data_IF_804207331006
#
_entry.id   IF_804207331006
#
_cell.length_a   1.000
_cell.length_b   1.000
_cell.length_c   1.000
_cell.angle_alpha   90.00
_cell.angle_beta   90.00
_cell.angle_gamma   90.00
#
_symmetry.space_group_name_H-M   'P 1'
#
loop_
_entity.id
_entity.type
_entity.pdbx_description
1 polymer ?
#
# COMPACT_ATOMS: atom_id res chain seq x y z
N UNK A 1 -16.30 -37.62 5.64
CA UNK A 1 -17.12 -38.59 5.91
C UNK A 1 -18.61 -38.24 6.61
N UNK A 2 -20.04 -38.12 5.56
CA UNK A 2 -21.13 -37.37 6.22
C UNK A 2 -21.60 -38.63 7.28
N UNK A 3 -22.13 -38.09 8.17
CA UNK A 3 -22.78 -38.45 9.04
C UNK A 3 -24.30 -38.25 9.27
N UNK A 4 -25.31 -39.19 9.09
CA UNK A 4 -26.68 -38.90 9.39
C UNK A 4 -27.19 -39.84 10.69
N UNK A 5 -27.62 -39.33 11.23
CA UNK A 5 -28.48 -39.44 12.52
C UNK A 5 -29.90 -39.33 12.57
N UNK A 6 -30.20 -40.85 12.36
CA UNK A 6 -31.96 -40.62 12.74
C UNK A 6 -32.31 -41.59 13.88
N UNK A 7 -33.57 -40.37 14.28
CA UNK A 7 -34.23 -40.42 15.79
C UNK A 7 -35.59 -40.81 15.32
N UNK A 8 -35.64 -41.62 16.23
CA UNK A 8 -37.29 -42.50 16.44
C UNK A 8 -37.54 -43.46 17.49
N UNK A 9 -38.89 -43.46 18.07
CA UNK A 9 -38.74 -44.41 18.91
C UNK A 9 -39.59 -45.63 18.72
N UNK A 10 -39.87 -45.88 17.72
CA UNK A 10 -40.33 -47.05 16.67
C UNK A 10 -38.90 -47.58 15.89
N UNK A 11 -38.76 -48.77 16.72
CA UNK A 11 -37.13 -49.39 15.95
C UNK A 11 -37.41 -50.12 14.91
N UNK A 12 -38.46 -50.28 14.20
CA UNK A 12 -39.21 -50.99 13.27
C UNK A 12 -39.09 -49.18 12.05
N UNK A 13 -39.21 -48.32 12.10
CA UNK A 13 -39.04 -47.19 11.57
C UNK A 13 -37.80 -46.89 11.54
N UNK A 14 -36.78 -47.07 12.30
CA UNK A 14 -35.01 -46.85 12.55
C UNK A 14 -34.62 -47.71 11.60
N UNK A 15 -35.12 -49.02 11.54
CA UNK A 15 -34.41 -50.32 10.97
C UNK A 15 -35.14 -49.98 9.23
N UNK A 16 -36.15 -49.00 8.90
CA UNK A 16 -36.13 -49.19 7.60
C UNK A 16 -36.00 -48.17 7.37
N UNK A 17 -35.61 -46.95 7.88
CA UNK A 17 -34.35 -45.27 7.35
C UNK A 17 -32.94 -46.15 6.97
N UNK A 18 -32.37 -47.13 8.19
CA UNK A 18 -31.22 -48.05 7.95
C UNK A 18 -31.23 -48.35 6.69
N UNK A 19 -32.00 -49.28 6.14
CA UNK A 19 -32.44 -50.21 5.45
C UNK A 19 -31.80 -49.18 3.74
N UNK A 20 -33.20 -48.44 3.66
CA UNK A 20 -33.07 -47.84 2.38
C UNK A 20 -31.93 -46.47 2.36
N UNK A 21 -31.70 -45.88 3.50
CA UNK A 21 -30.62 -45.16 3.68
C UNK A 21 -29.10 -45.63 3.11
N UNK A 22 -29.12 -47.08 3.81
CA UNK A 22 -27.73 -47.76 3.61
C UNK A 22 -27.66 -48.19 1.94
N UNK A 23 -29.15 -48.48 1.10
CA UNK A 23 -28.69 -48.64 -0.26
C UNK A 23 -28.40 -47.62 -0.91
N UNK A 24 -29.06 -46.63 -0.48
CA UNK A 24 -28.85 -45.46 -1.63
C UNK A 24 -27.65 -44.26 -1.05
N UNK A 25 -27.12 -44.08 -0.34
CA UNK A 25 -26.02 -43.33 0.08
C UNK A 25 -24.65 -43.98 -0.05
N UNK A 26 -23.82 -42.87 -0.52
CA UNK A 26 -22.15 -43.36 -0.87
C UNK A 26 -21.83 -44.31 0.34
N UNK A 27 -20.24 -44.73 0.00
CA UNK A 27 -19.63 -45.66 0.79
C UNK A 27 -18.79 -44.65 2.05
N UNK A 28 -18.72 -43.58 1.36
CA UNK A 28 -18.45 -42.43 2.59
C UNK A 28 -19.10 -41.71 3.55
N UNK A 29 -20.88 -42.20 3.39
CA UNK A 29 -21.53 -41.88 4.91
C UNK A 29 -22.03 -42.43 5.55
N UNK A 30 -22.29 -42.50 6.57
CA UNK A 30 -22.64 -43.91 7.87
C UNK A 30 -24.04 -43.19 8.27
N UNK A 31 -24.59 -44.15 8.73
CA UNK A 31 -26.52 -43.82 9.11
C UNK A 31 -26.23 -44.55 10.83
N UNK A 32 -26.61 -43.59 12.01
CA UNK A 32 -26.63 -43.88 12.89
C UNK A 32 -27.69 -44.04 13.37
N UNK A 33 -28.33 -44.50 14.80
CA UNK A 33 -29.90 -44.65 15.05
C UNK A 33 -29.88 -44.58 16.17
N UNK A 34 -30.68 -43.22 16.83
CA UNK A 34 -30.97 -43.38 18.34
C UNK A 34 -32.66 -43.51 18.35
N UNK A 35 -33.03 -43.91 19.39
CA UNK A 35 -34.15 -44.41 19.90
C UNK A 35 -35.61 -43.20 20.72
N UNK A 36 -34.29 -42.40 20.91
CA UNK A 36 -34.64 -41.03 21.75
C UNK A 36 -33.77 -39.66 21.51
N UNK A 37 -34.53 -38.54 22.17
CA UNK A 37 -33.47 -37.75 21.84
C UNK A 37 -32.59 -37.55 22.92
N UNK A 38 -32.30 -37.86 23.87
CA UNK A 38 -31.34 -38.45 25.38
C UNK A 38 -30.17 -38.73 24.04
N UNK A 39 -30.11 -40.52 23.81
CA UNK A 39 -29.42 -41.40 23.14
C UNK A 39 -28.81 -40.33 22.03
N UNK A 40 -29.65 -39.60 21.02
CA UNK A 40 -29.42 -38.86 19.95
C UNK A 40 -28.29 -37.87 20.31
N UNK A 41 -28.35 -37.23 21.80
CA UNK A 41 -27.49 -36.03 21.99
C UNK A 41 -25.82 -36.87 22.53
N UNK A 42 -26.24 -37.97 23.43
CA UNK A 42 -25.13 -38.79 23.64
C UNK A 42 -24.25 -39.38 22.17
N UNK A 43 -24.68 -39.53 21.23
CA UNK A 43 -24.48 -40.29 19.74
C UNK A 43 -23.61 -38.71 19.76
N UNK A 44 -24.30 -38.27 19.64
CA UNK A 44 -23.41 -36.13 18.93
C UNK A 44 -22.42 -35.91 19.69
N UNK A 45 -22.34 -36.46 20.83
CA UNK A 45 -20.98 -36.30 21.78
C UNK A 45 -20.23 -37.04 21.68
N UNK A 46 -19.84 -38.24 21.23
CA UNK A 46 -19.07 -39.20 20.48
C UNK A 46 -18.76 -39.05 19.33
N UNK A 47 -19.43 -38.68 18.57
CA UNK A 47 -18.84 -38.61 17.17
C UNK A 47 -18.28 -36.82 17.10
N UNK A 48 -18.57 -35.98 17.97
CA UNK A 48 -17.01 -34.99 18.15
C UNK A 48 -16.25 -35.52 19.01
N UNK A 49 -16.17 -36.81 19.92
CA UNK A 49 -14.75 -36.72 20.05
C UNK A 49 -14.01 -37.75 19.34
N UNK A 50 -15.03 -38.35 18.16
CA UNK A 50 -14.10 -38.86 17.28
C UNK A 50 -13.70 -38.05 15.99
N UNK A 51 -14.42 -36.63 16.25
CA UNK A 51 -13.62 -35.99 15.06
C UNK A 51 -14.60 -35.78 13.79
N UNK A 52 -15.96 -36.84 13.85
CA UNK A 52 -16.49 -37.15 12.77
C UNK A 52 -17.78 -35.72 12.62
N UNK A 53 -18.08 -35.59 11.72
CA UNK A 53 -19.05 -34.37 11.79
C UNK A 53 -20.19 -34.93 11.83
N UNK A 54 -21.69 -34.39 12.20
CA UNK A 54 -22.92 -34.82 11.68
C UNK A 54 -23.35 -33.99 10.50
N UNK A 55 -24.13 -34.26 9.67
CA UNK A 55 -24.18 -33.69 8.43
C UNK A 55 -25.68 -33.68 8.48
N UNK A 56 -26.72 -34.13 9.17
CA UNK A 56 -27.48 -34.58 9.22
C UNK A 56 -28.24 -35.34 10.06
N UNK A 57 -29.54 -34.44 10.61
CA UNK A 57 -30.14 -34.91 11.39
C UNK A 57 -32.08 -35.68 11.14
N UNK A 58 -32.34 -36.26 11.43
CA UNK A 58 -33.67 -37.14 11.21
C UNK A 58 -34.34 -37.03 12.11
N UNK A 59 -35.33 -36.61 12.79
CA UNK A 59 -36.18 -36.86 14.12
C UNK A 59 -37.45 -36.77 13.81
N UNK A 60 -37.98 -38.00 14.56
CA UNK A 60 -39.64 -38.30 14.56
C UNK A 60 -40.05 -36.68 15.60
N UNK A 61 -40.88 -36.10 15.15
CA UNK A 61 -42.09 -35.08 16.06
C UNK A 61 -42.16 -35.39 17.41
N UNK A 62 -42.90 -36.84 17.38
CA UNK A 62 -43.11 -37.19 18.57
C UNK A 62 -42.81 -38.31 19.14
N UNK A 63 -41.66 -38.24 20.31
CA UNK A 63 -40.92 -39.22 20.72
C UNK A 63 -41.68 -39.33 22.47
N UNK A 64 -40.95 -40.37 23.33
CA UNK A 64 -40.99 -40.19 24.66
C UNK A 64 -40.15 -39.18 25.22
N UNK A 65 -40.69 -38.68 26.33
CA UNK A 65 -39.41 -37.34 27.07
C UNK A 65 -39.54 -36.18 26.46
N UNK A 66 -37.88 -36.62 25.42
CA UNK A 66 -38.24 -35.36 24.13
C UNK A 66 -38.58 -35.19 23.14
N UNK A 67 -39.32 -34.37 22.90
CA UNK A 67 -39.80 -34.05 21.66
C UNK A 67 -39.07 -33.87 20.58
N UNK A 68 -39.24 -34.23 19.71
CA UNK A 68 -38.34 -33.82 18.10
C UNK A 68 -37.76 -32.28 17.71
N UNK A 69 -38.55 -31.72 17.88
CA UNK A 69 -38.70 -30.31 17.64
C UNK A 69 -38.05 -29.61 19.06
N UNK A 70 -37.78 -30.23 20.13
CA UNK A 70 -36.77 -29.67 21.30
C UNK A 70 -35.50 -30.52 20.68
N UNK A 71 -35.64 -31.26 20.27
CA UNK A 71 -34.49 -32.04 19.73
C UNK A 71 -33.34 -31.13 19.00
N UNK A 72 -33.98 -31.19 18.04
CA UNK A 72 -33.81 -30.80 16.57
C UNK A 72 -33.23 -28.66 17.24
N UNK A 73 -33.99 -28.20 18.01
CA UNK A 73 -33.71 -26.74 18.51
C UNK A 73 -31.91 -26.67 18.93
N UNK A 74 -31.89 -27.78 20.13
CA UNK A 74 -30.46 -28.12 21.03
C UNK A 74 -29.77 -28.24 20.06
N UNK A 75 -29.91 -28.90 18.78
CA UNK A 75 -28.68 -29.84 17.36
C UNK A 75 -28.36 -28.39 17.26
N UNK A 76 -29.51 -27.70 16.70
CA UNK A 76 -29.12 -26.04 16.31
C UNK A 76 -28.22 -25.02 16.80
N UNK A 77 -28.54 -25.06 17.87
CA UNK A 77 -27.65 -24.53 19.04
C UNK A 77 -25.97 -25.03 19.64
N UNK A 78 -26.09 -25.64 19.33
CA UNK A 78 -24.57 -26.96 19.09
C UNK A 78 -23.58 -26.82 17.63
N UNK A 79 -25.00 -27.69 16.66
CA UNK A 79 -24.05 -27.70 15.46
C UNK A 79 -25.16 -26.88 14.61
N UNK A 80 -24.98 -25.89 14.48
CA UNK A 80 -25.91 -24.97 13.37
C UNK A 80 -26.17 -25.17 12.04
N UNK A 81 -25.03 -25.90 11.81
CA UNK A 81 -24.84 -26.21 10.26
C UNK A 81 -25.76 -27.52 9.83
N UNK A 82 -25.64 -28.58 10.83
CA UNK A 82 -26.55 -29.54 10.51
C UNK A 82 -27.33 -29.56 10.24
N UNK A 83 -27.70 -30.41 8.59
CA UNK A 83 -29.42 -30.01 8.18
C UNK A 83 -30.26 -30.76 9.05
N UNK A 84 -31.28 -30.39 9.11
CA UNK A 84 -32.55 -30.80 10.58
C UNK A 84 -33.65 -31.35 9.25
N UNK A 85 -33.97 -32.39 9.57
CA UNK A 85 -35.30 -33.05 8.67
C UNK A 85 -36.37 -33.34 9.85
N UNK A 86 -37.51 -33.13 10.01
CA UNK A 86 -38.51 -33.71 10.58
C UNK A 86 -39.57 -34.94 9.90
N UNK A 87 -39.51 -35.64 10.83
CA UNK A 87 -40.57 -36.47 10.28
C UNK A 87 -41.82 -36.22 11.40
N UNK A 88 -43.48 -36.37 10.36
CA UNK A 88 -44.07 -35.56 11.29
C UNK A 88 -45.44 -36.32 11.02
N UNK A 89 -46.74 -35.98 11.96
CA UNK A 89 -47.94 -36.76 11.66
C UNK A 89 -48.62 -35.49 11.16
N UNK A 90 -49.98 -35.96 10.30
CA UNK A 90 -50.94 -35.37 9.59
C UNK A 90 -51.45 -33.53 10.91
N UNK A 91 -50.90 -33.58 11.91
CA UNK A 91 -51.82 -32.71 13.38
C UNK A 91 -50.83 -31.96 13.70
N UNK A 92 -49.63 -31.70 13.52
CA UNK A 92 -48.46 -31.33 14.31
C UNK A 92 -47.80 -29.95 13.54
N UNK A 93 -48.51 -29.28 13.11
CA UNK A 93 -47.92 -28.30 12.41
C UNK A 93 -47.08 -26.91 13.52
N UNK A 94 -47.56 -26.83 14.71
CA UNK A 94 -46.89 -26.41 15.85
C UNK A 94 -45.70 -26.43 15.87
N UNK A 95 -45.41 -27.84 16.22
CA UNK A 95 -43.88 -28.28 16.43
C UNK A 95 -43.07 -28.08 15.10
N UNK A 96 -43.58 -27.99 13.80
CA UNK A 96 -42.91 -27.30 12.93
C UNK A 96 -42.71 -25.95 12.28
N UNK A 97 -43.86 -24.98 13.00
CA UNK A 97 -43.44 -23.61 13.00
C UNK A 97 -42.23 -23.82 13.92
N UNK A 98 -42.27 -23.97 14.91
CA UNK A 98 -40.82 -23.47 15.95
C UNK A 98 -39.74 -24.02 15.38
N UNK A 99 -39.67 -24.96 14.91
CA UNK A 99 -38.49 -25.90 14.67
C UNK A 99 -38.31 -25.36 13.11
N UNK A 100 -39.10 -24.32 12.27
CA UNK A 100 -38.26 -23.69 10.98
C UNK A 100 -37.87 -22.55 11.76
N UNK A 101 -38.35 -21.62 12.67
CA UNK A 101 -37.78 -20.49 13.40
C UNK A 101 -36.71 -20.72 14.13
N UNK A 102 -36.83 -21.59 15.10
CA UNK A 102 -35.56 -22.05 16.18
C UNK A 102 -34.85 -22.69 15.88
N UNK A 103 -34.80 -23.81 15.18
CA UNK A 103 -33.32 -24.70 14.57
C UNK A 103 -33.21 -24.56 13.18
N UNK A 104 -34.10 -23.48 12.38
CA UNK A 104 -33.36 -23.86 10.90
C UNK A 104 -34.07 -25.00 10.11
N UNK A 105 -34.64 -25.87 10.26
CA UNK A 105 -35.22 -26.92 9.45
C UNK A 105 -35.21 -26.47 8.06
N UNK A 106 -34.43 -27.57 7.38
CA UNK A 106 -34.27 -27.79 6.20
C UNK A 106 -35.55 -28.23 5.47
N UNK A 107 -36.10 -29.46 6.38
CA UNK A 107 -37.58 -30.06 5.48
C UNK A 107 -38.30 -30.84 6.43
N UNK A 108 -39.20 -30.50 6.28
CA UNK A 108 -40.21 -31.79 6.88
C UNK A 108 -40.62 -32.68 6.09
N UNK A 109 -40.98 -33.56 7.03
CA UNK A 109 -41.65 -34.93 5.82
C UNK A 109 -43.27 -35.72 6.57
N UNK A 110 -44.04 -36.19 5.98
CA UNK A 110 -44.85 -36.25 6.65
C UNK A 110 -45.33 -37.76 6.83
N UNK A 111 -45.65 -38.77 8.09
CA UNK A 111 -46.33 -39.77 7.83
C UNK A 111 -47.43 -39.99 7.32
N UNK A 112 -47.93 -41.02 6.11
CA UNK A 112 -46.82 -42.38 6.01
C UNK A 112 -45.84 -41.75 4.98
N UNK A 113 -44.63 -41.97 4.63
CA UNK A 113 -43.60 -41.27 3.30
C UNK A 113 -43.64 -42.44 2.53
N UNK A 114 -43.05 -41.72 1.18
CA UNK A 114 -42.32 -42.30 -0.07
C UNK A 114 -40.96 -42.55 0.27
N UNK A 115 -40.94 -43.41 0.35
CA UNK A 115 -39.34 -44.02 -0.17
C UNK A 115 -38.45 -43.21 -0.66
N UNK A 116 -38.87 -42.36 -2.17
CA UNK A 116 -37.68 -41.94 -2.50
C UNK A 116 -38.20 -40.30 -2.15
N UNK A 117 -39.39 -39.98 -1.62
CA UNK A 117 -39.05 -38.42 -0.98
C UNK A 117 -37.89 -38.63 0.34
N UNK A 118 -37.62 -39.64 0.97
CA UNK A 118 -36.85 -39.25 2.09
C UNK A 118 -35.33 -39.61 1.63
N UNK A 119 -35.33 -40.05 0.38
CA UNK A 119 -34.04 -40.16 -0.15
C UNK A 119 -33.39 -38.86 -0.79
N UNK A 120 -34.44 -38.59 -1.68
CA UNK A 120 -34.06 -37.35 -2.47
C UNK A 120 -34.07 -36.60 -1.13
N UNK A 121 -35.01 -36.09 -0.02
CA UNK A 121 -34.60 -35.19 0.53
C UNK A 121 -33.37 -35.45 1.31
N UNK A 122 -32.73 -36.43 1.93
CA UNK A 122 -31.12 -36.48 2.78
C UNK A 122 -30.06 -36.09 1.25
N UNK A 123 -30.54 -36.87 0.48
CA UNK A 123 -28.86 -36.52 -0.47
C UNK A 123 -29.25 -34.76 -0.64
N UNK A 124 -30.47 -33.69 -0.83
CA UNK A 124 -30.41 -32.47 -1.04
C UNK A 124 -29.90 -31.61 0.22
N UNK A 125 -30.01 -32.65 1.70
CA UNK A 125 -29.30 -32.18 2.59
C UNK A 125 -27.77 -32.12 2.83
N UNK A 126 -27.59 -33.16 2.32
CA UNK A 126 -25.95 -33.75 2.25
C UNK A 126 -25.74 -32.66 2.05
N UNK A 127 -26.07 -32.56 0.13
CA UNK A 127 -25.59 -31.76 -0.72
C UNK A 127 -25.24 -30.64 0.12
N UNK A 128 -26.07 -30.06 0.59
CA UNK A 128 -26.48 -28.64 0.62
C UNK A 128 -25.15 -28.42 2.03
N UNK A 129 -25.39 -29.39 2.56
CA UNK A 129 -24.16 -28.83 4.03
C UNK A 129 -22.67 -28.87 3.62
N UNK A 130 -22.60 -30.08 2.53
CA UNK A 130 -21.38 -30.16 1.89
C UNK A 130 -21.13 -28.51 0.96
N UNK A 131 -21.88 -28.14 0.05
CA UNK A 131 -21.81 -27.17 -0.20
C UNK A 131 -21.22 -25.79 0.73
N UNK A 132 -21.85 -25.82 1.48
CA UNK A 132 -22.13 -24.81 2.43
C UNK A 132 -20.45 -24.88 3.46
N UNK A 133 -20.37 -26.34 3.88
CA UNK A 133 -18.67 -25.97 4.33
C UNK A 133 -17.62 -25.86 3.17
N UNK A 134 -17.62 -25.91 1.71
CA UNK A 134 -16.72 -25.51 0.71
C UNK A 134 -16.85 -23.95 1.13
N UNK A 135 -18.16 -23.29 0.51
CA UNK A 135 -18.17 -22.13 0.91
C UNK A 135 -17.39 -21.17 1.75
N UNK A 136 -17.43 -22.03 3.01
CA UNK A 136 -16.65 -21.45 3.93
C UNK A 136 -15.50 -21.64 4.16
N UNK A 137 -14.92 -22.68 3.61
CA UNK A 137 -13.09 -23.11 3.30
C UNK A 137 -13.00 -22.13 2.06
N UNK A 138 -13.52 -21.50 1.28
CA UNK A 138 -13.12 -21.30 -0.27
C UNK A 138 -13.10 -19.54 0.60
N UNK A 139 -14.06 -19.02 1.27
CA UNK A 139 -14.08 -18.14 1.75
C UNK A 139 -13.13 -17.63 2.85
N UNK A 140 -12.51 -18.66 3.75
CA UNK A 140 -11.18 -18.59 4.69
C UNK A 140 -10.10 -18.25 3.82
N UNK A 141 -10.23 -18.71 2.80
CA UNK A 141 -8.60 -19.38 1.64
C UNK A 141 -8.78 -17.41 0.76
N UNK A 142 -9.87 -17.13 0.73
CA UNK A 142 -9.65 -15.70 0.05
C UNK A 142 -9.33 -14.78 0.86
N UNK A 143 -9.66 -14.77 1.98
CA UNK A 143 -9.55 -13.72 3.07
C UNK A 143 -7.93 -14.01 3.41
N UNK A 144 -7.71 -15.02 3.33
CA UNK A 144 -5.66 -14.78 3.66
C UNK A 144 -5.14 -14.88 2.53
N UNK A 145 -5.91 -14.89 1.28
CA UNK A 145 -4.56 -14.51 0.02
C UNK A 145 -5.22 -13.24 0.10
N UNK A 146 -6.09 -12.34 0.42
CA UNK A 146 -6.62 -10.75 -0.10
C UNK A 146 -5.46 -10.52 1.42
N UNK A 147 -5.26 -10.68 2.32
CA UNK A 147 -4.24 -10.37 3.26
C UNK A 147 -2.77 -10.37 3.00
N UNK A 148 -2.31 -11.17 2.65
CA UNK A 148 -1.08 -11.85 1.85
C UNK A 148 -0.59 -10.81 0.78
N UNK A 149 -2.09 -10.57 -0.12
CA UNK A 149 -1.92 -9.29 -1.04
C UNK A 149 -1.85 -7.88 -1.00
N UNK A 150 -2.25 -7.59 0.11
CA UNK A 150 -2.42 -6.22 0.49
C UNK A 150 -0.59 -5.73 1.23
N UNK A 151 -0.88 -6.84 1.77
CA UNK A 151 0.90 -6.85 2.52
C UNK A 151 1.75 -6.56 0.97
N UNK A 152 2.18 -7.24 0.19
CA UNK A 152 2.92 -7.20 -0.71
C UNK A 152 2.40 -5.92 -1.30
N UNK A 153 1.74 -5.46 -1.83
CA UNK A 153 1.06 -4.34 -2.20
C UNK A 153 1.70 -2.75 -1.84
N UNK A 154 1.36 -3.15 -0.07
CA UNK A 154 2.06 -2.01 1.02
C UNK A 154 3.62 -2.26 0.42
N UNK A 155 4.29 -3.33 0.96
CA UNK A 155 5.55 -3.51 0.53
C UNK A 155 6.36 -2.68 -0.84
N UNK A 156 5.65 -3.46 -2.42
CA UNK A 156 6.08 -2.83 -3.40
C UNK A 156 6.00 -1.65 -3.49
N UNK A 157 4.91 -0.84 -2.80
CA UNK A 157 4.63 0.64 -2.71
C UNK A 157 5.90 1.26 -2.55
N UNK A 158 6.15 0.79 -1.04
CA UNK A 158 6.86 1.62 -0.30
C UNK A 158 8.38 1.64 -1.57
N UNK A 159 8.94 0.40 -1.68
CA UNK A 159 10.04 0.14 -2.78
C UNK A 159 10.13 0.95 -4.21
N UNK A 160 8.71 1.09 -4.57
CA UNK A 160 8.53 2.24 -5.77
C UNK A 160 8.89 3.52 -4.92
N UNK A 161 8.20 4.04 -4.03
CA UNK A 161 8.44 5.10 -3.93
C UNK A 161 10.00 5.51 -3.36
N UNK A 162 10.74 4.82 -3.12
CA UNK A 162 12.48 5.01 -2.29
C UNK A 162 13.10 4.92 -3.66
N UNK A 163 12.80 4.26 -4.52
CA UNK A 163 13.52 4.30 -6.05
C UNK A 163 13.07 5.35 -6.79
N UNK A 164 11.86 5.70 -6.83
CA UNK A 164 11.20 7.16 -7.63
C UNK A 164 12.35 8.50 -6.87
N UNK A 165 12.24 8.46 -5.38
CA UNK A 165 12.70 9.43 -4.73
C UNK A 165 14.70 9.26 -5.18
N UNK A 166 15.56 7.88 -5.24
CA UNK A 166 16.63 8.05 -5.64
C UNK A 166 16.81 8.70 -7.13
N UNK A 167 16.28 8.12 -8.37
CA UNK A 167 15.87 8.66 -9.35
C UNK A 167 15.80 9.72 -9.25
N UNK A 168 14.91 10.70 -8.88
CA UNK A 168 14.48 12.24 -8.93
C UNK A 168 15.72 13.11 -8.33
N UNK A 169 16.53 11.89 -7.14
CA UNK A 169 17.73 12.91 -6.82
C UNK A 169 18.97 12.78 -8.22
N UNK A 170 18.87 11.82 -8.46
CA UNK A 170 20.08 11.63 -9.41
C UNK A 170 19.64 12.28 -11.21
N UNK A 171 18.82 12.35 -11.32
CA UNK A 171 17.63 13.56 -12.47
C UNK A 171 18.25 14.81 -12.07
N UNK A 172 18.18 15.71 -10.79
CA UNK A 172 18.11 16.91 -10.45
C UNK A 172 19.50 17.59 -9.84
N UNK A 173 20.50 16.38 -9.36
CA UNK A 173 21.41 16.91 -8.84
C UNK A 173 22.85 16.71 -9.81
N UNK A 174 23.82 17.27 -9.09
CA UNK A 174 24.72 17.05 -9.98
C UNK A 174 26.10 16.44 -9.28
N UNK A 175 26.29 15.00 -9.73
CA UNK A 175 27.14 13.93 -8.66
C UNK A 175 28.57 14.48 -7.86
N UNK A 176 29.20 15.67 -8.33
CA UNK A 176 30.47 15.57 -8.28
C UNK A 176 30.47 16.61 -6.91
N UNK A 177 29.05 17.64 -6.83
CA UNK A 177 29.01 18.40 -6.10
C UNK A 177 28.06 18.60 -5.30
N UNK A 178 26.82 17.82 -5.17
CA UNK A 178 25.81 17.44 -4.68
C UNK A 178 24.90 18.38 -4.65
N UNK A 179 25.15 19.79 -5.63
CA UNK A 179 23.84 20.90 -5.53
C UNK A 179 23.20 20.64 -6.97
N UNK A 180 22.32 21.34 -7.21
CA UNK A 180 21.31 21.12 -8.34
C UNK A 180 22.08 20.98 -9.44
N UNK A 181 21.77 20.39 -10.78
CA UNK A 181 22.35 20.28 -12.03
C UNK A 181 21.52 21.36 -12.64
N UNK A 182 22.17 21.87 -13.85
CA UNK A 182 21.80 23.14 -14.73
C UNK A 182 20.15 22.71 -15.38
N UNK A 183 19.91 21.21 -15.39
CA UNK A 183 18.57 21.05 -15.67
C UNK A 183 17.69 21.72 -14.72
N UNK A 184 17.56 21.25 -13.64
CA UNK A 184 16.45 21.92 -12.32
C UNK A 184 16.46 22.88 -12.26
N UNK A 185 17.98 23.54 -12.60
CA UNK A 185 17.93 25.25 -12.13
C UNK A 185 16.95 25.94 -13.60
N UNK A 186 17.61 25.36 -14.48
CA UNK A 186 16.62 25.62 -15.61
C UNK A 186 14.88 25.87 -15.66
N UNK A 187 14.66 24.60 -15.21
CA UNK A 187 13.10 24.34 -14.53
C UNK A 187 12.76 25.18 -13.58
N UNK A 188 13.33 25.24 -12.41
CA UNK A 188 13.34 26.69 -11.31
C UNK A 188 13.09 27.75 -11.62
N UNK A 189 13.81 28.27 -12.98
CA UNK A 189 14.03 29.88 -13.29
C UNK A 189 12.98 30.16 -14.31
N UNK A 190 12.49 29.25 -15.02
CA UNK A 190 11.15 28.80 -15.72
C UNK A 190 10.12 29.32 -14.71
N UNK A 191 9.54 28.35 -13.57
CA UNK A 191 9.07 28.69 -12.79
C UNK A 191 9.14 30.18 -11.90
N UNK A 192 10.12 30.82 -11.42
CA UNK A 192 9.91 31.76 -11.04
C UNK A 192 9.95 33.06 -11.80
N UNK A 193 10.64 32.94 -13.07
CA UNK A 193 9.99 34.13 -14.36
C UNK A 193 8.30 33.99 -14.41
N UNK A 194 8.14 32.86 -14.16
CA UNK A 194 6.55 33.02 -14.29
C UNK A 194 5.57 33.23 -13.47
N UNK A 195 6.17 33.12 -11.87
CA UNK A 195 5.78 33.62 -10.55
C UNK A 195 6.00 35.18 -11.35
N UNK A 196 7.11 35.55 -11.00
CA UNK A 196 7.30 37.22 -11.14
C UNK A 196 6.63 37.94 -11.61
N UNK A 197 6.24 37.88 -13.13
CA UNK A 197 5.28 38.35 -13.97
C UNK A 197 3.93 38.35 -13.84
N UNK A 198 3.36 36.92 -12.87
CA UNK A 198 2.39 37.28 -12.69
C UNK A 198 2.06 38.17 -11.47
N UNK A 199 3.00 38.03 -10.06
CA UNK A 199 2.60 38.80 -9.01
C UNK A 199 3.32 40.10 -8.90
N UNK A 200 4.06 40.71 -9.92
CA UNK A 200 4.98 41.98 -9.94
C UNK A 200 6.33 41.41 -9.11
N UNK A 201 6.35 40.60 -8.87
CA UNK A 201 7.97 40.21 -7.73
C UNK A 201 9.38 40.50 -9.00
N UNK A 202 10.27 40.74 -8.05
CA UNK A 202 11.09 40.21 -8.97
C UNK A 202 12.20 39.57 -8.39
N UNK A 203 12.80 38.87 -8.77
CA UNK A 203 14.37 37.94 -8.52
C UNK A 203 15.60 38.67 -9.36
N UNK A 204 16.67 37.80 -8.65
CA UNK A 204 18.15 38.38 -8.99
C UNK A 204 19.12 36.78 -9.45
N UNK A 205 19.74 36.86 -9.93
CA UNK A 205 20.61 35.89 -10.94
C UNK A 205 22.00 36.33 -10.51
N UNK A 206 22.62 35.49 -9.31
CA UNK A 206 24.23 35.46 -9.49
C UNK A 206 24.95 33.89 -10.17
N UNK A 207 25.52 34.80 -11.12
CA UNK A 207 26.48 33.85 -12.02
C UNK A 207 28.22 33.75 -11.15
N UNK A 208 28.88 32.84 -11.20
CA UNK A 208 29.73 32.38 -10.14
C UNK A 208 30.74 31.81 -11.06
N UNK A 209 32.36 32.07 -11.49
CA UNK A 209 32.95 31.45 -12.05
C UNK A 209 34.60 31.52 -11.13
N UNK A 210 35.05 30.28 -11.63
CA UNK A 210 36.30 29.84 -10.34
C UNK A 210 37.43 30.38 -11.15
N UNK A 211 38.06 31.63 -10.73
CA UNK A 211 39.00 32.08 -10.92
C UNK A 211 40.59 31.25 -11.24
N UNK A 212 40.77 31.28 -12.65
CA UNK A 212 41.79 30.20 -13.14
C UNK A 212 41.89 28.36 -12.78
N UNK A 213 40.17 28.27 -13.24
CA UNK A 213 40.44 26.93 -12.27
C UNK A 213 41.23 25.87 -13.86
N UNK A 214 41.11 26.37 -14.61
CA UNK A 214 41.98 25.56 -16.06
C UNK A 214 43.06 25.14 -15.38
N UNK A 215 43.79 26.24 -14.76
CA UNK A 215 45.84 26.62 -14.17
C UNK A 215 45.56 25.60 -12.95
N UNK A 216 44.36 25.08 -12.04
CA UNK A 216 44.51 24.33 -11.21
C UNK A 216 44.65 22.61 -11.58
N UNK A 217 43.48 22.59 -12.69
CA UNK A 217 43.34 21.33 -12.96
C UNK A 217 44.98 21.02 -14.02
N UNK A 218 45.80 21.99 -14.86
CA UNK A 218 47.01 21.45 -15.42
C UNK A 218 47.54 21.73 -14.47
N UNK A 219 47.85 22.25 -13.23
CA UNK A 219 49.34 21.91 -12.50
C UNK A 219 49.04 20.81 -11.17
N UNK A 220 47.75 20.64 -10.69
CA UNK A 220 47.66 19.58 -9.50
C UNK A 220 46.57 18.17 -10.07
N UNK A 221 46.26 18.49 -11.35
CA UNK A 221 45.61 17.11 -11.90
C UNK A 221 43.95 17.32 -11.77
N UNK A 222 43.16 16.91 -12.09
CA UNK A 222 41.76 16.91 -12.35
C UNK A 222 40.88 15.99 -11.22
N UNK A 223 42.11 15.55 -10.13
CA UNK A 223 41.45 14.94 -8.70
C UNK A 223 41.33 16.75 -7.51
N UNK A 224 42.23 17.09 -7.84
CA UNK A 224 42.15 18.36 -7.31
C UNK A 224 41.35 19.15 -7.33
N UNK A 225 41.06 19.62 -9.08
CA UNK A 225 40.16 20.43 -9.75
C UNK A 225 38.59 19.74 -8.83
N UNK A 226 38.70 18.61 -8.80
CA UNK A 226 37.55 18.08 -8.36
C UNK A 226 37.09 18.55 -6.45
N UNK A 227 38.37 18.37 -6.33
CA UNK A 227 38.00 18.43 -4.44
C UNK A 227 37.88 20.20 -4.52
N UNK A 228 38.48 21.27 -5.41
CA UNK A 228 38.10 22.80 -5.19
C UNK A 228 36.26 22.85 -5.22
N UNK A 229 36.36 22.22 -6.82
CA UNK A 229 34.54 21.94 -6.73
C UNK A 229 33.86 22.04 -5.58
N UNK A 230 34.04 20.59 -5.14
CA UNK A 230 33.55 20.56 -3.99
C UNK A 230 33.15 20.92 -2.86
N UNK A 231 34.66 22.10 -2.31
CA UNK A 231 34.75 23.00 -1.34
C UNK A 231 34.03 24.24 -1.53
N UNK A 232 34.63 24.85 -2.94
CA UNK A 232 33.51 26.13 -3.47
C UNK A 232 31.86 25.54 -3.43
N UNK A 233 31.05 24.94 -3.67
CA UNK A 233 29.75 24.25 -3.26
C UNK A 233 29.67 24.19 -2.05
N UNK A 234 30.52 23.82 -1.11
CA UNK A 234 29.75 23.89 0.71
C UNK A 234 30.05 25.25 1.16
N UNK A 235 31.32 25.97 0.52
CA UNK A 235 30.89 27.57 1.02
C UNK A 235 29.79 28.08 0.44
N UNK A 236 29.58 27.92 -0.65
CA UNK A 236 28.53 28.87 -1.50
C UNK A 236 27.16 28.38 -0.99
N UNK A 237 27.14 26.61 -0.36
CA UNK A 237 25.73 26.94 -0.04
C UNK A 237 25.59 26.93 1.73
N UNK A 238 26.42 27.35 2.38
CA UNK A 238 26.64 27.57 3.91
C UNK A 238 26.51 29.21 3.77
N UNK A 239 26.91 30.03 2.92
CA UNK A 239 26.26 31.18 2.90
C UNK A 239 25.39 31.72 2.64
N UNK A 240 24.50 31.34 1.57
CA UNK A 240 23.03 31.49 1.01
C UNK A 240 22.09 31.03 1.82
N UNK A 241 20.54 32.10 1.56
CA UNK A 241 19.78 31.28 2.18
C UNK A 241 18.86 30.48 2.45
N UNK A 242 18.03 29.55 2.93
CA UNK A 242 17.43 28.79 2.82
C UNK A 242 16.33 29.36 1.83
N UNK A 243 16.22 30.01 0.97
CA UNK A 243 15.09 30.62 0.29
C UNK A 243 16.13 30.44 -1.23
N UNK A 244 17.05 30.51 -1.29
CA UNK A 244 18.09 31.09 -2.84
C UNK A 244 18.33 29.40 -3.31
N UNK A 245 18.46 29.17 -4.38
CA UNK A 245 18.89 28.00 -5.12
C UNK A 245 20.58 28.02 -5.86
N UNK A 246 20.91 26.99 -5.24
CA UNK A 246 22.28 26.94 -5.84
C UNK A 246 22.67 25.45 -6.43
N UNK A 247 22.95 25.65 -7.43
CA UNK A 247 23.41 24.65 -8.40
C UNK A 247 24.56 25.07 -9.48
N UNK A 248 24.83 23.96 -9.94
CA UNK A 248 26.43 23.62 -10.69
C UNK A 248 25.84 23.88 -12.19
N UNK A 249 26.01 25.08 -12.80
CA UNK A 249 25.81 25.88 -14.14
C UNK A 249 26.43 24.76 -15.36
N UNK A 250 27.69 24.33 -15.09
CA UNK A 250 28.51 23.79 -16.06
C UNK A 250 29.88 24.11 -15.58
N UNK A 251 30.74 23.28 -15.94
CA UNK A 251 32.47 23.00 -15.81
C UNK A 251 33.27 23.54 -14.47
N UNK A 252 33.12 24.99 -14.28
CA UNK A 252 33.76 25.51 -13.04
C UNK A 252 32.72 26.64 -12.68
N UNK A 253 31.58 26.80 -13.53
CA UNK A 253 30.12 27.36 -13.13
C UNK A 253 29.19 27.20 -12.33
N UNK A 254 28.73 27.80 -11.31
CA UNK A 254 28.03 28.28 -10.68
C UNK A 254 27.03 29.34 -11.04
N UNK A 255 25.34 29.06 -10.68
CA UNK A 255 24.22 29.85 -10.48
C UNK A 255 23.46 29.43 -9.34
N UNK A 256 23.13 30.98 -9.24
CA UNK A 256 22.66 31.27 -7.86
C UNK A 256 21.11 31.86 -8.24
N UNK A 257 19.95 31.53 -7.78
CA UNK A 257 18.35 32.02 -8.04
C UNK A 257 18.28 32.25 -6.83
N UNK A 258 18.04 33.93 -6.65
CA UNK A 258 17.56 34.54 -5.35
C UNK A 258 16.14 35.36 -5.82
N UNK A 259 15.06 34.47 -4.91
CA UNK A 259 13.82 35.09 -5.37
C UNK A 259 13.49 36.23 -4.36
N UNK A 260 12.76 37.01 -4.76
CA UNK A 260 12.21 38.14 -4.43
C UNK A 260 13.32 39.16 -4.06
N UNK A 261 14.41 39.08 -4.47
CA UNK A 261 15.71 40.24 -4.59
C UNK A 261 16.00 40.95 -5.12
N UNK A 262 16.13 41.87 -4.73
CA UNK A 262 16.94 43.29 -5.84
C UNK A 262 17.76 43.04 -6.17
N UNK A 263 18.38 43.98 -7.17
CA UNK A 263 20.16 43.73 -7.41
C UNK A 263 20.62 44.19 -6.42
N UNK A 264 20.48 45.22 -6.10
CA UNK A 264 21.38 45.83 -4.37
C UNK A 264 21.66 44.21 -3.55
N UNK A 265 20.81 43.33 -3.20
CA UNK A 265 20.85 43.04 -2.14
C UNK A 265 21.54 41.75 -2.49
N UNK A 266 20.90 41.71 -3.89
CA UNK A 266 21.71 40.29 -4.61
C UNK A 266 23.46 40.14 -4.99
N UNK A 267 23.79 41.91 -5.14
CA UNK A 267 25.31 42.13 -5.35
C UNK A 267 26.25 41.99 -3.92
N UNK A 268 25.09 42.28 -2.67
CA UNK A 268 25.99 42.02 -1.05
C UNK A 268 25.85 40.37 -0.93
N UNK A 269 24.75 39.61 -1.28
CA UNK A 269 24.97 38.41 -1.08
C UNK A 269 26.25 37.77 -2.11
N UNK A 270 26.67 38.30 -2.94
CA UNK A 270 27.56 38.01 -4.24
C UNK A 270 28.84 38.78 -3.20
N UNK A 271 29.04 39.70 -2.97
CA UNK A 271 30.19 39.96 -2.35
C UNK A 271 30.37 39.27 -0.69
N UNK A 272 29.50 39.10 0.08
CA UNK A 272 29.35 37.83 0.67
C UNK A 272 30.10 36.79 0.08
N UNK A 273 29.57 35.90 -0.79
CA UNK A 273 30.50 34.52 -1.54
C UNK A 273 31.57 34.88 -2.02
N UNK A 274 31.89 36.13 -2.82
CA UNK A 274 33.29 36.09 -2.95
C UNK A 274 34.43 36.09 -1.83
N UNK A 275 33.85 36.91 -1.08
CA UNK A 275 34.77 37.05 0.88
C UNK A 275 34.82 35.64 1.47
N UNK A 276 34.07 34.52 1.30
CA UNK A 276 34.07 33.55 1.92
C UNK A 276 35.36 32.66 1.18
N UNK A 277 35.07 32.76 -0.24
CA UNK A 277 36.00 31.86 -0.77
C UNK A 277 37.65 32.27 -0.86
N UNK A 278 37.40 34.18 -1.23
CA UNK A 278 38.50 34.34 -0.92
C UNK A 278 39.37 33.97 0.20
N UNK A 279 38.62 34.34 1.32
CA UNK A 279 39.55 33.70 2.95
C UNK A 279 39.55 32.27 2.89
N UNK A 280 38.51 31.38 2.63
CA UNK A 280 38.69 29.79 2.40
C UNK A 280 40.54 29.40 2.13
N UNK A 281 41.04 28.80 2.83
CA UNK A 281 42.31 27.58 3.02
C UNK A 281 41.77 26.68 1.92
N UNK A 282 42.23 26.73 0.83
CA UNK A 282 42.49 25.70 -0.08
C UNK A 282 43.50 24.33 -0.16
N UNK A 283 43.84 23.84 1.23
CA UNK A 283 44.72 22.63 1.39
C UNK A 283 45.74 22.62 0.15
N UNK A 284 46.93 22.54 0.69
CA UNK A 284 47.85 22.03 -0.22
C UNK A 284 47.84 23.36 -1.94
N UNK A 285 46.75 23.90 -2.19
CA UNK A 285 46.94 24.79 -3.31
C UNK A 285 46.76 26.63 -2.73
N UNK A 286 46.25 26.67 -1.72
CA UNK A 286 45.99 28.36 -0.86
C UNK A 286 44.99 28.97 -1.90
N UNK A 287 44.95 30.48 -1.58
CA UNK A 287 43.81 30.64 -2.05
C UNK A 287 43.37 30.54 -3.09
N UNK A 288 42.39 30.97 -3.22
CA UNK A 288 41.56 30.97 -4.68
C UNK A 288 40.35 31.47 -4.63
N UNK A 289 39.87 32.06 -6.01
CA UNK A 289 39.15 33.35 -5.89
C UNK A 289 38.18 33.55 -6.94
N UNK A 290 36.84 33.99 -6.68
CA UNK A 290 35.79 33.62 -8.06
C UNK A 290 35.63 34.79 -8.32
N UNK A 291 34.80 35.05 -9.59
CA UNK A 291 34.18 36.23 -10.31
C UNK A 291 32.79 35.78 -10.11
N UNK A 292 32.02 36.97 -9.97
CA UNK A 292 30.44 37.05 -9.87
C UNK A 292 30.29 38.24 -10.64
N UNK A 293 29.09 37.70 -11.29
CA UNK A 293 27.65 38.46 -12.52
C UNK A 293 26.43 38.55 -11.56
N UNK A 294 25.86 39.35 -11.34
CA UNK A 294 24.31 39.68 -11.01
C UNK A 294 23.89 40.58 -11.72
N UNK A 295 22.69 40.00 -12.44
CA UNK A 295 21.42 40.73 -12.65
C UNK A 295 20.29 40.40 -12.51
N UNK A 296 19.01 41.32 -12.30
CA UNK A 296 17.92 41.37 -11.67
C UNK A 296 16.88 41.45 -13.06
N UNK A 297 15.88 40.80 -12.52
CA UNK A 297 14.69 40.84 -13.37
C UNK A 297 13.99 41.64 -13.42
N UNK A 298 14.04 42.37 -14.53
CA UNK A 298 12.93 43.70 -14.58
C UNK A 298 11.71 43.46 -16.10
N UNK A 299 10.87 44.12 -15.53
CA UNK A 299 9.93 43.85 -16.20
C UNK A 299 9.55 43.86 -17.70
N UNK A 300 8.94 42.69 -18.15
CA UNK A 300 9.27 42.80 -19.75
C UNK A 300 10.59 41.96 -20.02
N UNK A 301 11.57 41.94 -19.29
CA UNK A 301 12.41 40.91 -19.96
C UNK A 301 12.12 39.20 -20.55
N UNK A 302 12.75 38.65 -20.76
CA UNK A 302 12.49 37.15 -20.97
C UNK A 302 13.71 36.32 -20.33
N UNK A 303 13.51 35.76 -19.76
CA UNK A 303 14.85 34.69 -19.10
C UNK A 303 16.35 34.79 -19.67
N UNK A 304 16.26 34.40 -20.98
CA UNK A 304 17.71 34.48 -21.94
C UNK A 304 18.21 36.14 -22.07
N UNK A 305 16.87 37.31 -21.60
CA UNK A 305 17.95 38.58 -21.14
C UNK A 305 18.65 38.75 -20.38
N UNK A 306 17.74 38.16 -19.03
CA UNK A 306 18.48 37.92 -17.63
C UNK A 306 19.71 37.54 -17.21
N UNK A 307 19.84 36.00 -17.95
CA UNK A 307 21.06 35.37 -18.35
C UNK A 307 22.10 36.02 -19.18
N UNK A 308 21.98 36.72 -19.91
CA UNK A 308 22.81 37.08 -20.60
C UNK A 308 23.42 38.67 -20.11
N UNK A 309 22.45 39.54 -19.22
CA UNK A 309 22.97 40.00 -18.73
C UNK A 309 23.77 40.07 -17.72
N UNK A 310 23.72 38.98 -16.57
CA UNK A 310 24.44 38.10 -15.64
C UNK A 310 25.28 37.63 -16.03
N UNK A 311 25.69 37.24 -17.46
CA UNK A 311 26.82 36.62 -18.13
C UNK A 311 28.01 37.99 -18.61
N UNK A 312 27.26 38.61 -18.98
CA UNK A 312 28.34 40.05 -19.17
C UNK A 312 28.98 41.06 -17.97
N UNK A 313 28.27 40.85 -17.28
CA UNK A 313 28.43 41.08 -15.76
C UNK A 313 29.71 40.13 -15.40
N UNK A 314 29.61 38.96 -15.07
CA UNK A 314 30.97 38.25 -14.93
C UNK A 314 31.67 37.74 -15.94
N UNK A 315 31.49 38.35 -17.03
CA UNK A 315 32.52 38.39 -18.07
C UNK A 315 33.15 39.70 -17.79
N UNK A 316 32.93 40.71 -17.57
CA UNK A 316 33.87 42.09 -17.05
C UNK A 316 33.93 42.31 -15.89
N UNK A 317 33.34 41.03 -15.20
CA UNK A 317 34.29 40.47 -13.36
C UNK A 317 35.64 40.19 -13.71
N UNK A 318 35.74 39.35 -14.43
CA UNK A 318 36.32 38.93 -15.22
C UNK A 318 37.70 39.47 -16.11
N UNK A 319 37.62 40.43 -16.65
CA UNK A 319 38.36 41.41 -17.42
C UNK A 319 39.00 42.22 -16.55
N UNK A 320 38.33 42.83 -15.37
CA UNK A 320 38.42 43.30 -14.59
C UNK A 320 39.52 43.35 -13.94
N UNK A 321 39.98 42.90 -13.60
CA UNK A 321 40.93 41.59 -13.37
C UNK A 321 40.98 40.55 -12.11
N UNK A 322 39.02 39.89 -12.31
CA UNK A 322 38.85 38.75 -11.26
C UNK A 322 38.71 39.26 -9.75
N UNK A 323 38.30 38.00 -9.52
CA UNK A 323 38.45 38.46 -7.19
C UNK A 323 37.33 39.66 -7.98
N UNK A 324 36.13 39.84 -7.98
CA UNK A 324 34.80 40.84 -7.59
C UNK A 324 33.64 40.41 -8.45
N UNK A 325 32.94 41.26 -8.00
CA UNK A 325 30.95 40.88 -7.76
C UNK A 325 31.06 42.42 -9.12
N UNK A 326 30.17 42.41 -10.45
CA UNK A 326 29.74 43.13 -11.01
C UNK A 326 28.45 42.59 -11.68
N UNK A 327 27.55 44.15 -11.73
CA UNK A 327 26.22 43.87 -11.38
C UNK A 327 25.21 44.81 -12.93
N UNK A 328 24.98 43.80 -13.50
CA UNK A 328 24.20 44.51 -14.40
C UNK A 328 23.03 44.87 -14.07
N UNK A 329 22.34 46.30 -13.77
CA UNK A 329 20.89 46.35 -13.91
C UNK A 329 19.76 46.65 -15.05
#
# INVERSE_FOLDING_TARGET
MATILCVDDDSSVLNALRSLLGQRLRHDQSVELAENGAEALEIIAELAQEGRELSVIIADYIMPGMKGDELLVQVHQQLPKTMKIMLTGQSDLNGVKRTINEANLFRFLEKPWQNEDIVLTVQAAIHAYELDNKLQQKNQELLRINEELENRVNERTQQLQEKNRELEQLAITDRLTGLYNRLFLDQVLEREFTSAGRHSTTFSLILVDIDHFKKVNDSYGHHMGDEVLKSISRILKETIRASDLLGRWGGEEFLILCPKTQLKDAAKVAEKLRLAIEHYDFASIGCRTASFGVACYKNGDTIAMVEARADKALYLAKDQGRNRVVSSG
#
